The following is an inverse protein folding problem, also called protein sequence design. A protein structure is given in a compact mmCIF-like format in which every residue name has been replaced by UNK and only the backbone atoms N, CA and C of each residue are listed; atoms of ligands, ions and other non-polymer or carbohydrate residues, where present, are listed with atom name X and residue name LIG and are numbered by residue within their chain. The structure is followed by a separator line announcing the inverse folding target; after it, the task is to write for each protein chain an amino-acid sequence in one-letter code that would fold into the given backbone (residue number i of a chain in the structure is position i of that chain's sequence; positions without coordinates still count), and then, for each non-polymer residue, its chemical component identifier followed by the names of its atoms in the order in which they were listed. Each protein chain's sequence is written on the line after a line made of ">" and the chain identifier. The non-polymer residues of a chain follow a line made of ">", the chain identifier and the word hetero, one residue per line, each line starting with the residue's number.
data_IF_118517447659
#
_entry.id   IF_118517447659
#
_cell.length_a   1.000
_cell.length_b   1.000
_cell.length_c   1.000
_cell.angle_alpha   90.00
_cell.angle_beta   90.00
_cell.angle_gamma   90.00
#
_symmetry.space_group_name_H-M   'P 1'
#
loop_
_entity.id
_entity.type
_entity.pdbx_description
1 polymer ?
#
# COMPACT_ATOMS: atom_id res chain seq x y z
N UNK A 1 -74.15 -36.95 -46.80
CA UNK A 1 -74.30 -35.81 -47.11
C UNK A 1 -74.64 -35.07 -45.55
N UNK A 2 -75.31 -33.84 -45.18
CA UNK A 2 -73.91 -32.82 -46.32
C UNK A 2 -73.32 -31.93 -44.95
N UNK A 3 -72.75 -30.80 -45.54
CA UNK A 3 -71.96 -29.30 -45.07
C UNK A 3 -70.83 -29.46 -44.18
N UNK A 4 -69.85 -28.65 -44.65
CA UNK A 4 -69.75 -27.33 -45.28
C UNK A 4 -68.56 -26.95 -45.34
N UNK A 5 -67.93 -26.65 -46.15
CA UNK A 5 -66.73 -25.40 -46.32
C UNK A 5 -67.02 -24.48 -44.87
N UNK A 6 -66.12 -23.90 -44.49
CA UNK A 6 -64.92 -22.72 -44.45
C UNK A 6 -63.55 -22.54 -43.90
N UNK A 7 -62.92 -21.94 -45.42
CA UNK A 7 -61.50 -21.83 -44.89
C UNK A 7 -61.40 -20.36 -44.07
N UNK A 8 -60.45 -20.21 -43.18
CA UNK A 8 -60.40 -19.56 -41.96
C UNK A 8 -58.08 -19.74 -42.34
N UNK A 9 -58.10 -18.31 -43.22
CA UNK A 9 -56.79 -17.57 -42.73
C UNK A 9 -56.76 -17.26 -41.68
N UNK A 10 -55.42 -17.74 -40.89
CA UNK A 10 -55.11 -17.10 -39.15
C UNK A 10 -53.67 -16.76 -39.88
N UNK A 11 -53.15 -15.34 -39.59
CA UNK A 11 -52.01 -15.20 -39.62
C UNK A 11 -51.09 -15.71 -38.68
N UNK A 12 -49.47 -15.99 -39.47
CA UNK A 12 -48.66 -16.01 -38.49
C UNK A 12 -47.82 -14.58 -37.99
N UNK A 13 -48.52 -15.10 -36.40
CA UNK A 13 -47.79 -14.04 -35.41
C UNK A 13 -46.34 -14.99 -35.52
N UNK A 14 -44.91 -14.08 -35.90
CA UNK A 14 -43.75 -14.98 -35.45
C UNK A 14 -43.53 -13.56 -33.76
N UNK A 15 -43.91 -13.70 -32.63
CA UNK A 15 -43.18 -12.64 -32.05
C UNK A 15 -42.12 -13.08 -31.63
N UNK A 16 -41.21 -12.10 -32.04
CA UNK A 16 -39.73 -11.27 -31.69
C UNK A 16 -39.21 -12.03 -30.47
N UNK A 17 -39.27 -12.41 -29.50
CA UNK A 17 -38.40 -12.27 -28.20
C UNK A 17 -37.01 -12.17 -28.23
N UNK A 18 -36.99 -10.56 -28.33
CA UNK A 18 -35.61 -9.77 -28.76
C UNK A 18 -35.77 -9.80 -26.67
N UNK A 19 -34.83 -10.74 -25.85
CA UNK A 19 -34.39 -9.78 -24.55
C UNK A 19 -33.08 -8.84 -24.43
N UNK A 20 -34.23 -7.44 -24.23
CA UNK A 20 -33.19 -6.52 -24.15
C UNK A 20 -32.14 -6.82 -22.92
N UNK A 21 -30.89 -7.19 -22.88
CA UNK A 21 -30.22 -7.21 -22.20
C UNK A 21 -29.53 -5.85 -21.89
N UNK A 22 -30.05 -5.48 -21.05
CA UNK A 22 -29.29 -3.65 -20.63
C UNK A 22 -28.04 -3.46 -20.37
N UNK A 23 -27.04 -3.56 -21.52
CA UNK A 23 -25.82 -3.52 -21.34
C UNK A 23 -26.15 -2.15 -20.54
N UNK A 24 -25.52 -1.73 -19.56
CA UNK A 24 -24.84 -0.82 -18.95
C UNK A 24 -23.73 -0.38 -19.49
N UNK A 25 -23.23 0.04 -20.33
CA UNK A 25 -21.87 0.25 -20.75
C UNK A 25 -21.79 1.23 -19.38
N UNK A 26 -20.46 1.17 -19.34
CA UNK A 26 -19.11 2.10 -17.95
C UNK A 26 -19.38 3.47 -18.98
N UNK A 27 -19.84 4.18 -18.33
CA UNK A 27 -19.98 5.98 -19.01
C UNK A 27 -18.96 5.99 -18.94
N UNK A 28 -17.50 5.82 -20.28
CA UNK A 28 -16.40 6.69 -20.07
C UNK A 28 -16.53 8.22 -20.15
N UNK A 29 -16.05 8.75 -19.70
CA UNK A 29 -16.24 9.78 -19.58
C UNK A 29 -15.56 10.54 -20.33
N UNK A 30 -15.97 11.47 -21.86
CA UNK A 30 -15.34 11.98 -22.80
C UNK A 30 -13.46 12.65 -22.73
N UNK A 31 -13.16 12.17 -23.45
CA UNK A 31 -10.73 12.72 -23.68
C UNK A 31 -11.66 13.97 -24.19
N UNK A 32 -11.23 14.91 -22.89
CA UNK A 32 -11.62 16.16 -23.01
C UNK A 32 -10.96 16.34 -24.27
N UNK A 33 -12.06 17.20 -25.06
CA UNK A 33 -11.46 18.24 -26.71
C UNK A 33 -11.43 19.17 -25.67
N UNK A 34 -9.94 19.80 -25.39
CA UNK A 34 -10.02 21.15 -24.66
C UNK A 34 -8.55 20.88 -23.96
N UNK A 35 -7.86 20.25 -24.49
CA UNK A 35 -6.13 20.88 -23.67
C UNK A 35 -6.21 20.65 -22.07
N UNK A 36 -5.43 20.63 -21.51
CA UNK A 36 -5.22 20.51 -19.98
C UNK A 36 -6.35 21.20 -18.97
N UNK A 37 -7.04 20.78 -18.04
CA UNK A 37 -7.98 21.42 -17.71
C UNK A 37 -7.48 22.25 -16.55
N UNK A 38 -8.00 23.41 -16.70
CA UNK A 38 -7.80 24.78 -15.79
C UNK A 38 -8.04 24.02 -14.34
N UNK A 39 -7.10 24.52 -13.26
CA UNK A 39 -7.00 24.06 -12.10
C UNK A 39 -8.07 24.24 -11.10
N UNK A 40 -9.43 24.88 -11.35
CA UNK A 40 -11.15 24.78 -11.19
C UNK A 40 -11.83 23.76 -11.37
N UNK A 41 -11.26 23.50 -12.78
CA UNK A 41 -12.18 22.19 -13.43
C UNK A 41 -11.44 21.23 -12.86
N UNK A 42 -10.21 20.79 -12.50
CA UNK A 42 -9.54 19.69 -11.91
C UNK A 42 -10.21 19.58 -10.79
N UNK A 43 -10.20 20.56 -9.89
CA UNK A 43 -10.82 20.24 -8.18
C UNK A 43 -12.25 20.47 -8.44
N UNK A 44 -12.71 20.60 -9.32
CA UNK A 44 -14.48 20.09 -9.30
C UNK A 44 -14.70 18.63 -9.93
N UNK A 45 -13.67 18.15 -10.90
CA UNK A 45 -13.34 16.66 -10.96
C UNK A 45 -13.19 16.05 -9.68
N UNK A 46 -12.23 16.33 -9.30
CA UNK A 46 -11.80 15.95 -8.17
C UNK A 46 -12.67 15.50 -7.16
N UNK A 47 -13.39 16.18 -6.77
CA UNK A 47 -15.00 16.74 -5.78
C UNK A 47 -16.51 15.65 -6.05
N UNK A 48 -16.57 15.43 -7.22
CA UNK A 48 -17.44 15.15 -8.39
C UNK A 48 -17.04 13.21 -8.04
N UNK A 49 -15.81 12.76 -8.03
CA UNK A 49 -15.31 11.84 -8.36
C UNK A 49 -15.48 10.79 -6.73
N UNK A 50 -15.00 12.00 -5.79
CA UNK A 50 -15.13 12.22 -4.27
C UNK A 50 -16.59 11.76 -3.77
N UNK A 51 -17.62 12.27 -4.30
CA UNK A 51 -18.95 12.09 -4.24
C UNK A 51 -19.33 10.99 -4.47
N UNK A 52 -19.03 10.70 -5.93
CA UNK A 52 -19.71 9.78 -6.52
C UNK A 52 -18.90 8.19 -5.84
N UNK A 53 -17.72 8.06 -5.08
CA UNK A 53 -17.52 7.14 -4.57
C UNK A 53 -17.93 7.10 -3.03
N UNK A 54 -18.33 8.21 -2.26
CA UNK A 54 -18.89 8.36 -0.67
C UNK A 54 -20.15 7.70 -1.05
N UNK A 55 -20.34 8.16 -2.27
CA UNK A 55 -22.07 7.36 -2.78
C UNK A 55 -21.88 5.62 -2.66
N UNK A 56 -20.96 5.34 -3.42
CA UNK A 56 -21.07 3.99 -3.51
C UNK A 56 -20.59 3.19 -2.49
N UNK A 57 -19.77 3.79 -1.83
CA UNK A 57 -19.03 3.10 -0.21
C UNK A 57 -20.36 3.03 0.74
N UNK A 58 -21.20 4.11 1.08
CA UNK A 58 -22.38 4.60 1.81
C UNK A 58 -22.73 3.51 2.61
N UNK A 59 -23.13 2.47 2.36
CA UNK A 59 -23.61 1.21 3.07
C UNK A 59 -22.35 1.00 4.28
N UNK A 60 -21.07 0.82 3.61
CA UNK A 60 -19.74 0.05 4.67
C UNK A 60 -19.55 1.31 4.95
N UNK A 61 -19.22 2.28 4.79
CA UNK A 61 -19.15 3.72 5.27
C UNK A 61 -20.13 4.01 6.34
N UNK A 62 -21.23 3.78 6.39
CA UNK A 62 -22.21 3.64 7.52
C UNK A 62 -21.38 2.49 8.46
N UNK A 63 -21.32 1.29 8.49
CA UNK A 63 -21.12 0.19 9.33
C UNK A 63 -19.64 0.79 9.86
N UNK A 64 -18.76 1.79 9.10
CA UNK A 64 -17.63 1.80 9.84
C UNK A 64 -17.87 3.10 10.78
N UNK A 65 -19.09 3.87 10.86
CA UNK A 65 -19.20 4.70 11.44
C UNK A 65 -20.26 4.48 12.61
N UNK A 66 -20.59 2.85 12.68
CA UNK A 66 -21.15 2.87 13.55
C UNK A 66 -20.09 1.88 14.74
N UNK A 67 -19.43 0.74 14.03
CA UNK A 67 -18.48 0.15 14.48
C UNK A 67 -17.10 0.54 13.78
N UNK A 68 -16.14 1.54 14.23
CA UNK A 68 -14.71 2.04 13.55
C UNK A 68 -13.81 0.51 13.17
N UNK A 69 -14.10 -0.58 14.14
CA UNK A 69 -13.56 -2.09 14.18
C UNK A 69 -13.97 -2.60 13.25
N UNK A 70 -15.01 -2.74 12.77
CA UNK A 70 -15.45 -3.41 11.66
C UNK A 70 -14.76 -4.14 10.52
N UNK A 71 -13.60 -3.42 10.13
CA UNK A 71 -12.42 -3.56 9.06
C UNK A 71 -11.43 -3.77 9.72
N UNK A 72 -11.40 -4.01 11.17
CA UNK A 72 -9.88 -4.53 11.62
C UNK A 72 -9.53 -6.46 11.72
N UNK A 73 -8.57 -6.60 10.96
CA UNK A 73 -7.81 -7.59 11.51
C UNK A 73 -7.68 -7.73 13.24
N UNK A 74 -7.89 -8.86 13.95
CA UNK A 74 -8.19 -9.14 15.07
C UNK A 74 -6.37 -9.87 15.63
N UNK A 75 -6.07 -9.64 16.59
CA UNK A 75 -5.00 -10.45 16.77
C UNK A 75 -4.73 -11.87 16.99
N UNK A 76 -4.04 -12.79 16.74
CA UNK A 76 -3.45 -14.31 16.70
C UNK A 76 -3.96 -14.45 17.74
N UNK A 77 -4.60 -15.73 18.47
CA UNK A 77 -4.54 -16.21 19.29
C UNK A 77 -3.48 -16.74 20.16
N UNK A 78 -3.01 -16.85 21.14
CA UNK A 78 -1.64 -17.57 22.16
C UNK A 78 -1.56 -18.36 21.68
N UNK A 79 -0.92 -19.01 20.45
CA UNK A 79 -0.44 -20.25 19.46
C UNK A 79 -0.09 -20.20 18.35
N UNK A 80 0.22 -21.41 17.34
CA UNK A 80 -0.33 -21.23 16.12
C UNK A 80 -1.47 -20.85 15.79
N UNK A 81 -2.07 -20.01 14.53
CA UNK A 81 -3.03 -19.47 14.81
C UNK A 81 -3.43 -20.99 13.76
N UNK A 82 -4.84 -21.00 13.67
CA UNK A 82 -5.25 -22.33 12.63
C UNK A 82 -5.01 -21.97 11.50
N UNK A 83 -5.28 -22.70 10.37
CA UNK A 83 -4.33 -22.67 8.84
C UNK A 83 -5.96 -22.00 8.35
N UNK A 84 -5.67 -20.35 7.83
CA UNK A 84 -6.70 -19.87 7.02
C UNK A 84 -7.28 -18.90 7.98
N UNK A 85 -7.20 -19.05 9.47
CA UNK A 85 -7.36 -17.77 10.08
C UNK A 85 -6.60 -16.35 10.31
N UNK A 86 -7.61 -15.79 9.66
CA UNK A 86 -6.87 -14.05 9.58
C UNK A 86 -6.49 -13.09 10.97
N UNK A 87 -5.39 -13.18 11.27
CA UNK A 87 -5.05 -12.61 12.14
C UNK A 87 -3.59 -11.84 12.48
N UNK A 88 -3.36 -10.70 13.13
CA UNK A 88 -2.08 -9.93 13.05
C UNK A 88 -1.39 -10.69 14.10
N UNK A 89 -0.24 -11.24 13.56
CA UNK A 89 0.86 -11.85 14.13
C UNK A 89 2.04 -10.71 15.50
N UNK A 90 1.51 -10.69 16.51
CA UNK A 90 2.39 -9.66 17.34
C UNK A 90 3.99 -10.26 17.21
N UNK A 91 4.66 -8.89 16.71
CA UNK A 91 6.40 -9.36 16.99
C UNK A 91 6.71 -10.22 17.90
N UNK A 92 7.28 -11.38 17.68
CA UNK A 92 8.26 -11.81 18.80
C UNK A 92 8.93 -10.88 19.10
N UNK A 93 8.65 -10.78 21.04
CA UNK A 93 9.74 -9.73 21.81
C UNK A 93 10.77 -10.66 21.89
N UNK A 94 11.77 -10.27 20.43
CA UNK A 94 13.42 -10.52 20.28
C UNK A 94 13.85 -9.76 22.01
N UNK A 95 14.03 -9.78 22.91
CA UNK A 95 14.70 -9.66 23.86
C UNK A 95 15.98 -9.38 24.18
N UNK A 96 16.41 -8.31 23.17
CA UNK A 96 17.74 -7.98 23.25
C UNK A 96 17.84 -7.58 25.06
N UNK A 97 18.82 -9.05 25.28
CA UNK A 97 19.42 -8.66 26.36
C UNK A 97 20.25 -7.45 26.53
N UNK A 98 19.54 -6.57 27.24
CA UNK A 98 20.63 -5.20 27.57
C UNK A 98 21.94 -5.70 29.14
N UNK A 99 22.84 -6.00 28.07
CA UNK A 99 23.85 -5.95 29.40
C UNK A 99 23.76 -5.49 30.78
N UNK A 100 22.98 -6.07 31.88
CA UNK A 100 22.75 -5.58 33.10
C UNK A 100 24.19 -5.07 33.57
N UNK A 101 23.87 -4.11 33.84
CA UNK A 101 25.71 -3.17 34.10
C UNK A 101 25.16 -4.21 35.74
N UNK A 102 26.86 -4.52 35.89
CA UNK A 102 26.63 -5.46 37.45
C UNK A 102 26.96 -4.19 38.29
N UNK A 103 26.26 -4.33 39.40
CA UNK A 103 26.47 -3.28 40.36
C UNK A 103 27.89 -3.18 40.95
N UNK A 104 28.14 -1.93 41.18
CA UNK A 104 29.53 -1.80 41.47
C UNK A 104 29.71 -1.84 42.65
N UNK A 105 30.01 -2.83 43.44
CA UNK A 105 31.94 -2.84 44.18
C UNK A 105 32.06 -4.11 45.09
N UNK A 106 33.16 -4.60 44.14
CA UNK A 106 34.58 -5.03 45.06
C UNK A 106 35.61 -5.07 44.04
N UNK A 107 36.83 -5.64 44.75
CA UNK A 107 38.07 -4.88 44.01
C UNK A 107 38.55 -5.90 43.08
N UNK A 108 39.42 -5.46 42.41
CA UNK A 108 39.68 -6.07 40.57
C UNK A 108 40.98 -7.17 41.19
N UNK A 109 40.54 -8.81 40.29
CA UNK A 109 40.72 -10.00 39.91
C UNK A 109 41.01 -10.12 38.84
N UNK A 110 42.48 -9.71 38.24
CA UNK A 110 42.82 -9.94 36.84
C UNK A 110 42.01 -11.64 35.95
N UNK A 111 40.93 -12.03 35.67
CA UNK A 111 40.62 -13.25 35.05
C UNK A 111 40.60 -12.83 33.51
N UNK A 112 41.33 -13.23 32.58
CA UNK A 112 41.16 -12.97 31.15
C UNK A 112 40.03 -13.74 30.41
N UNK A 113 39.61 -12.77 30.33
CA UNK A 113 38.04 -13.40 29.19
C UNK A 113 39.01 -13.82 27.65
N UNK A 114 38.57 -15.03 27.56
CA UNK A 114 38.66 -15.36 26.12
C UNK A 114 37.61 -14.54 25.06
N UNK A 115 38.34 -14.27 23.98
CA UNK A 115 37.12 -13.81 23.13
C UNK A 115 36.19 -14.81 22.97
N UNK A 116 34.78 -14.51 23.10
CA UNK A 116 34.18 -15.30 22.24
C UNK A 116 33.75 -15.10 21.01
N UNK A 117 33.65 -16.21 20.61
CA UNK A 117 33.67 -16.19 18.60
C UNK A 117 32.65 -15.80 18.38
N UNK A 118 32.26 -14.24 18.01
CA UNK A 118 31.03 -13.65 17.09
C UNK A 118 31.08 -14.42 15.80
N UNK A 119 29.78 -15.22 15.84
CA UNK A 119 29.54 -15.45 14.61
C UNK A 119 29.21 -14.07 13.78
N UNK A 120 29.81 -14.19 12.49
CA UNK A 120 28.83 -13.23 11.72
C UNK A 120 27.97 -13.07 11.67
N UNK A 121 26.90 -11.78 11.93
CA UNK A 121 25.42 -11.64 11.41
C UNK A 121 25.38 -12.13 10.09
N UNK A 122 24.83 -12.72 9.66
CA UNK A 122 24.37 -12.78 8.09
C UNK A 122 23.66 -11.53 7.35
N UNK A 123 24.20 -11.18 6.15
CA UNK A 123 24.15 -10.29 5.66
C UNK A 123 22.81 -9.64 5.65
N UNK A 124 22.20 -8.17 5.79
CA UNK A 124 20.99 -7.47 5.94
C UNK A 124 20.15 -7.63 4.41
N UNK A 125 19.30 -8.19 4.97
CA UNK A 125 18.24 -8.64 3.37
C UNK A 125 17.35 -7.41 3.02
N UNK A 126 17.56 -6.85 1.86
CA UNK A 126 16.34 -5.94 1.40
C UNK A 126 14.69 -6.87 0.56
N UNK A 127 14.05 -7.03 1.28
CA UNK A 127 12.36 -7.86 0.99
C UNK A 127 11.70 -6.72 0.31
N UNK A 128 11.34 -6.71 -0.50
CA UNK A 128 9.91 -6.07 -0.98
C UNK A 128 8.56 -6.81 -1.24
N UNK A 129 7.70 -6.25 -0.91
CA UNK A 129 6.61 -6.65 -0.78
C UNK A 129 5.28 -6.59 -1.87
N UNK A 130 4.74 -6.15 -3.30
CA UNK A 130 4.19 -5.82 -4.03
C UNK A 130 2.61 -5.94 -4.16
N UNK A 131 1.83 -5.38 -4.02
CA UNK A 131 0.52 -5.31 -3.89
C UNK A 131 -0.52 -4.70 -5.18
N UNK A 132 -0.50 -5.16 -5.98
CA UNK A 132 -1.21 -4.61 -7.61
C UNK A 132 -2.87 -4.83 -7.10
N UNK A 133 -3.81 -4.05 -7.53
CA UNK A 133 -5.42 -4.56 -7.12
C UNK A 133 -5.73 -4.25 -8.70
N UNK A 134 -6.09 -4.78 -9.96
CA UNK A 134 -6.84 -4.81 -11.34
C UNK A 134 -8.65 -5.24 -10.92
N UNK A 135 -8.71 -6.09 -10.66
CA UNK A 135 -9.45 -7.08 -11.18
C UNK A 135 -11.13 -7.13 -9.69
N UNK A 136 -11.18 -6.03 -9.64
CA UNK A 136 -12.84 -5.95 -9.11
C UNK A 136 -13.61 -6.40 -8.94
N UNK A 137 -14.35 -6.88 -8.43
CA UNK A 137 -15.87 -7.33 -8.85
C UNK A 137 -16.74 -6.10 -9.00
N UNK A 138 -17.95 -6.00 -9.61
CA UNK A 138 -19.01 -5.02 -9.62
C UNK A 138 -19.79 -4.59 -8.79
N UNK A 139 -20.21 -3.74 -7.68
CA UNK A 139 -19.96 -2.76 -8.91
C UNK A 139 -18.62 -1.65 -8.38
N UNK A 140 -17.53 -2.25 -7.70
CA UNK A 140 -16.60 -1.54 -7.40
C UNK A 140 -15.70 -1.80 -8.96
N UNK A 141 -14.86 -0.43 -9.40
CA UNK A 141 -14.46 -0.40 -10.99
C UNK A 141 -13.27 -1.24 -10.82
N UNK A 142 -12.81 -1.68 -11.93
CA UNK A 142 -11.60 -2.38 -12.13
C UNK A 142 -10.85 -1.05 -12.36
N UNK A 143 -9.59 -1.65 -12.44
CA UNK A 143 -8.39 -0.49 -12.53
C UNK A 143 -7.58 -1.26 -13.70
N UNK A 144 -6.75 -0.64 -14.60
CA UNK A 144 -5.86 -0.99 -15.43
C UNK A 144 -4.28 -1.27 -14.84
N UNK A 145 -3.76 0.08 -14.29
CA UNK A 145 -2.34 0.01 -14.20
C UNK A 145 -2.01 -0.73 -12.86
N UNK A 146 -2.42 -0.92 -11.50
CA UNK A 146 -1.71 -1.36 -10.59
C UNK A 146 -0.93 -2.66 -11.06
N UNK A 147 -0.99 -3.50 -11.61
CA UNK A 147 -0.92 -4.78 -11.91
C UNK A 147 0.85 -4.41 -12.64
N UNK A 148 0.94 -3.60 -13.67
CA UNK A 148 2.14 -3.14 -14.81
C UNK A 148 2.98 -2.51 -13.57
N UNK A 149 2.38 -1.52 -12.46
CA UNK A 149 3.10 -0.65 -11.39
C UNK A 149 3.46 -1.45 -10.86
N UNK A 150 3.48 -2.42 -10.38
CA UNK A 150 4.02 -3.15 -9.03
C UNK A 150 4.99 -4.39 -10.11
N UNK A 151 4.77 -4.88 -11.49
CA UNK A 151 5.68 -5.61 -12.37
C UNK A 151 6.95 -5.31 -12.55
N UNK A 152 6.87 -3.76 -13.11
CA UNK A 152 7.95 -2.36 -13.25
C UNK A 152 8.55 -2.35 -12.17
N UNK A 153 7.99 -1.75 -11.41
CA UNK A 153 8.64 -0.85 -9.61
C UNK A 153 9.63 -2.51 -9.08
N UNK A 154 9.12 -3.66 -9.29
CA UNK A 154 9.62 -4.88 -8.90
C UNK A 154 10.49 -5.03 -9.30
N UNK A 155 10.74 -5.23 -10.82
CA UNK A 155 11.46 -5.52 -11.89
C UNK A 155 12.95 -4.83 -10.91
N UNK A 156 12.41 -3.02 -11.31
CA UNK A 156 13.84 -2.64 -11.08
C UNK A 156 14.46 -2.31 -9.52
N UNK A 157 13.80 -2.69 -8.74
CA UNK A 157 13.86 -2.98 -7.25
C UNK A 157 14.91 -4.41 -7.17
N UNK A 158 14.59 -5.55 -7.75
CA UNK A 158 15.34 -6.59 -7.72
C UNK A 158 16.65 -6.39 -8.61
N UNK A 159 16.68 -5.73 -9.86
CA UNK A 159 17.73 -5.69 -10.54
C UNK A 159 18.68 -4.53 -10.25
N UNK A 160 18.27 -3.57 -9.70
CA UNK A 160 19.33 -2.50 -9.39
C UNK A 160 19.38 -1.95 -7.71
N UNK A 161 18.74 -3.00 -7.23
CA UNK A 161 18.59 -2.44 -5.50
C UNK A 161 19.12 -4.03 -4.69
N UNK A 162 18.51 -4.93 -5.47
CA UNK A 162 18.87 -6.40 -5.27
C UNK A 162 18.10 -6.75 -3.83
N UNK A 163 16.45 -6.04 -4.14
CA UNK A 163 15.57 -6.81 -3.31
C UNK A 163 14.94 -8.38 -4.01
N UNK A 164 15.05 -8.84 -2.70
CA UNK A 164 13.91 -10.20 -3.07
C UNK A 164 12.40 -9.88 -3.02
N UNK A 165 12.02 -9.89 -4.05
CA UNK A 165 10.74 -9.21 -4.59
C UNK A 165 9.85 -10.16 -4.83
N UNK A 166 8.45 -9.58 -3.72
CA UNK A 166 7.24 -10.34 -3.74
C UNK A 166 6.50 -10.03 -4.10
N UNK A 167 5.94 -9.71 -5.55
CA UNK A 167 4.25 -9.49 -6.39
C UNK A 167 3.18 -10.35 -6.07
N UNK A 168 2.06 -9.45 -5.43
CA UNK A 168 0.75 -10.27 -5.04
C UNK A 168 -0.09 -9.39 -5.84
N UNK A 169 -0.60 -10.24 -7.14
CA UNK A 169 -1.43 -9.82 -7.57
C UNK A 169 -2.77 -9.96 -7.68
N UNK A 170 -3.98 -8.90 -7.81
CA UNK A 170 -5.51 -9.22 -7.29
C UNK A 170 -5.54 -9.76 -5.91
N UNK A 171 -4.48 -9.08 -4.99
CA UNK A 171 -4.55 -9.68 -3.63
C UNK A 171 -6.19 -9.35 -2.97
N UNK A 172 -6.48 -10.48 -2.07
CA UNK A 172 -7.53 -10.27 -1.34
C UNK A 172 -6.90 -10.12 0.11
N UNK A 173 -8.17 -9.54 1.34
CA UNK A 173 -7.52 -9.38 2.57
C UNK A 173 -6.83 -10.40 2.93
N UNK A 174 -6.86 -11.33 2.77
CA UNK A 174 -6.10 -13.02 3.35
C UNK A 174 -4.94 -13.02 2.88
N UNK A 175 -5.02 -12.81 1.55
CA UNK A 175 -3.28 -12.38 0.98
C UNK A 175 -2.48 -11.32 1.77
N UNK A 176 -3.11 -9.85 1.55
CA UNK A 176 -2.31 -9.00 2.00
C UNK A 176 -2.22 -9.50 3.73
N UNK A 177 -2.86 -9.88 4.50
CA UNK A 177 -2.83 -10.34 6.04
C UNK A 177 -1.64 -11.22 6.34
N UNK A 178 -1.67 -12.47 5.04
CA UNK A 178 -0.65 -13.41 4.98
C UNK A 178 0.65 -13.07 4.76
N UNK A 179 0.73 -12.36 4.04
CA UNK A 179 1.96 -11.48 3.12
C UNK A 179 2.96 -10.90 3.98
N UNK A 180 1.49 -9.73 4.59
CA UNK A 180 2.07 -9.06 6.12
C UNK A 180 2.67 -9.67 7.14
N UNK A 181 2.24 -10.63 7.30
CA UNK A 181 2.73 -11.57 8.68
C UNK A 181 4.05 -12.14 8.44
N UNK A 182 4.03 -12.83 7.21
CA UNK A 182 5.19 -13.36 6.24
C UNK A 182 6.30 -12.76 7.15
N UNK A 183 6.57 -11.71 6.18
CA UNK A 183 7.42 -10.38 6.23
C UNK A 183 7.96 -10.09 7.72
N UNK A 184 6.82 -10.32 8.61
CA UNK A 184 7.06 -10.06 9.93
C UNK A 184 7.52 -11.08 10.82
N UNK A 185 7.58 -12.42 10.36
CA UNK A 185 7.94 -13.31 10.96
C UNK A 185 10.02 -13.96 10.17
N UNK A 186 9.86 -13.27 9.07
CA UNK A 186 11.18 -13.62 8.79
C UNK A 186 11.87 -12.81 8.52
N UNK A 187 11.74 -11.43 8.73
CA UNK A 187 12.78 -10.33 9.20
C UNK A 187 13.21 -10.44 10.73
N UNK A 188 14.96 -9.77 10.36
CA UNK A 188 15.70 -9.67 10.98
C UNK A 188 16.18 -8.31 11.44
N UNK A 189 16.49 -7.70 12.78
CA UNK A 189 17.61 -6.64 13.02
C UNK A 189 18.05 -6.45 11.99
N UNK A 190 18.31 -5.05 11.09
CA UNK A 190 19.06 -4.83 9.93
C UNK A 190 18.65 -5.33 8.88
N UNK A 191 17.78 -5.76 8.54
CA UNK A 191 16.99 -6.33 7.15
C UNK A 191 16.27 -4.76 7.03
N UNK A 192 16.21 -4.37 5.49
CA UNK A 192 15.25 -3.51 5.23
C UNK A 192 13.93 -3.56 4.48
N UNK A 193 12.98 -3.20 4.86
CA UNK A 193 11.72 -3.72 3.94
C UNK A 193 11.10 -2.82 3.15
N UNK A 194 10.24 -2.81 2.07
CA UNK A 194 9.28 -1.64 1.22
C UNK A 194 8.37 -2.75 0.92
N UNK A 195 7.31 -2.34 1.39
CA UNK A 195 5.92 -2.40 1.16
C UNK A 195 5.31 -1.65 0.07
N UNK A 196 4.55 -1.92 -1.26
CA UNK A 196 4.16 -1.58 -1.99
C UNK A 196 2.46 -1.99 -2.26
N UNK A 197 1.97 -0.51 -2.20
CA UNK A 197 0.05 -1.11 -2.60
C UNK A 197 -0.68 0.17 -3.79
N UNK A 198 -0.89 -0.73 -4.61
CA UNK A 198 -1.75 -0.31 -5.85
C UNK A 198 -2.88 -0.45 -5.92
N UNK A 199 -3.93 0.09 -5.76
CA UNK A 199 -5.60 -0.41 -5.98
C UNK A 199 -6.49 0.73 -5.43
N UNK A 200 -6.99 0.13 -5.04
CA UNK A 200 -8.80 0.90 -4.36
C UNK A 200 -8.16 1.36 -2.98
N UNK A 201 -8.28 2.34 -2.47
CA UNK A 201 -8.74 3.06 -0.88
C UNK A 201 -9.78 3.67 -0.87
N UNK A 202 -10.14 4.25 0.75
CA UNK A 202 -11.19 5.13 1.15
C UNK A 202 -10.74 5.90 2.24
N UNK A 203 -10.69 7.05 1.86
CA UNK A 203 -10.14 8.59 3.18
C UNK A 203 -11.69 8.59 4.11
N UNK A 204 -11.70 8.16 5.16
CA UNK A 204 -12.78 8.83 5.84
C UNK A 204 -13.01 10.01 6.09
N UNK A 205 -13.54 11.37 5.55
CA UNK A 205 -13.32 12.71 6.25
C UNK A 205 -13.72 12.97 7.79
N UNK A 206 -14.59 12.48 8.47
CA UNK A 206 -15.23 12.39 9.52
C UNK A 206 -13.59 12.06 10.67
N UNK A 207 -12.74 10.89 10.25
CA UNK A 207 -12.22 10.77 11.63
C UNK A 207 -10.68 10.51 10.61
N UNK A 208 -10.41 10.92 9.42
CA UNK A 208 -9.23 10.76 8.64
C UNK A 208 -8.82 9.70 8.70
N UNK A 209 -9.48 8.55 8.70
CA UNK A 209 -9.03 7.02 8.63
C UNK A 209 -9.03 6.31 7.48
N UNK A 210 -7.93 6.26 6.62
CA UNK A 210 -7.68 5.53 5.31
C UNK A 210 -7.84 4.14 5.65
N UNK A 211 -7.94 4.03 4.53
CA UNK A 211 -8.27 1.71 4.15
C UNK A 211 -7.96 1.87 3.14
N UNK A 212 -7.49 0.49 2.97
CA UNK A 212 -7.17 -0.27 1.62
C UNK A 212 -8.19 -1.06 1.34
N UNK A 213 -8.53 -1.46 0.07
CA UNK A 213 -9.96 -2.31 -0.72
C UNK A 213 -9.23 -3.14 -1.65
N UNK A 214 -8.80 -4.28 -1.12
CA UNK A 214 -8.46 -5.54 -1.82
C UNK A 214 -9.64 -5.73 -2.75
N UNK A 215 -9.30 -6.55 -3.79
CA UNK A 215 -10.19 -7.26 -4.61
C UNK A 215 -11.23 -7.92 -4.50
N UNK A 216 -11.33 -8.60 -3.37
CA UNK A 216 -12.81 -9.06 -2.33
C UNK A 216 -13.28 -8.14 -1.21
N UNK A 217 -12.79 -6.84 -1.22
CA UNK A 217 -13.63 -6.01 -0.80
C UNK A 217 -15.56 -5.50 -1.56
N UNK A 218 -15.89 -4.86 -0.63
CA UNK A 218 -17.69 -5.04 -0.74
C UNK A 218 -18.19 -3.55 -0.51
N UNK A 219 -19.04 -2.70 -1.26
CA UNK A 219 -19.74 -1.47 -1.11
C UNK A 219 -20.05 -1.45 0.27
N UNK A 220 -20.83 -2.81 0.40
CA UNK A 220 -21.97 -2.56 1.68
C UNK A 220 -20.93 -3.22 2.65
N UNK A 221 -20.33 -3.45 2.91
CA UNK A 221 -19.44 -4.36 4.34
C UNK A 221 -17.61 -3.93 4.04
N UNK A 222 -17.23 -3.22 5.55
CA UNK A 222 -15.86 -2.88 5.38
C UNK A 222 -15.23 -4.22 5.73
N UNK A 223 -15.58 -5.17 5.96
CA UNK A 223 -15.33 -6.68 6.69
C UNK A 223 -14.21 -6.80 6.11
N UNK A 224 -13.77 -6.65 4.82
CA UNK A 224 -12.98 -7.34 3.59
C UNK A 224 -11.97 -5.93 3.55
N UNK A 225 -12.32 -4.94 4.02
CA UNK A 225 -10.97 -3.83 4.29
C UNK A 225 -10.12 -3.92 5.38
N UNK A 226 -9.05 -2.92 4.72
CA UNK A 226 -7.62 -3.18 5.53
C UNK A 226 -7.42 -1.28 6.27
N UNK A 227 -7.52 -1.48 7.54
CA UNK A 227 -7.76 0.05 7.59
C UNK A 227 -6.09 0.11 7.84
N UNK A 228 -5.54 1.61 7.81
CA UNK A 228 -4.31 2.03 8.74
C UNK A 228 -3.71 1.96 9.41
N UNK A 229 -4.51 1.74 10.28
CA UNK A 229 -4.22 1.43 12.06
C UNK A 229 -3.27 -0.12 11.83
N UNK A 230 -4.45 -1.09 11.40
CA UNK A 230 -3.77 -2.51 10.66
C UNK A 230 -2.44 -2.64 10.10
N UNK A 231 -1.95 -1.75 9.27
CA UNK A 231 -1.20 -1.50 8.31
C UNK A 231 0.13 -1.37 9.25
N UNK A 232 -0.56 0.01 10.38
CA UNK A 232 0.59 0.57 11.05
C UNK A 232 1.24 -0.66 11.96
N UNK A 233 0.39 -1.76 12.28
CA UNK A 233 0.10 -2.84 13.23
C UNK A 233 1.37 -3.55 12.55
N UNK A 234 1.10 -4.16 11.38
CA UNK A 234 1.59 -4.96 10.67
C UNK A 234 3.10 -4.57 10.26
N UNK A 235 3.39 -3.60 10.06
CA UNK A 235 4.96 -2.24 10.25
C UNK A 235 5.86 -2.39 11.25
N UNK A 236 4.73 -2.25 12.23
CA UNK A 236 5.04 -2.46 13.64
C UNK A 236 5.82 -4.10 14.28
N UNK A 237 5.25 -4.93 13.70
CA UNK A 237 5.64 -6.55 13.83
C UNK A 237 6.93 -6.66 12.68
N UNK A 238 7.11 -6.02 11.90
CA UNK A 238 8.46 -6.09 10.83
C UNK A 238 9.76 -5.90 12.00
N UNK A 239 10.39 -6.66 12.09
CA UNK A 239 11.57 -6.63 13.07
C UNK A 239 12.73 -6.04 12.34
N UNK A 240 12.82 -5.56 10.55
CA UNK A 240 13.24 -4.84 10.11
C UNK A 240 13.39 -3.53 10.71
N UNK A 241 15.27 -3.27 10.53
CA UNK A 241 15.58 -2.18 10.80
C UNK A 241 15.09 -0.55 9.96
N UNK A 242 14.60 -1.17 9.08
CA UNK A 242 13.75 0.01 7.94
C UNK A 242 12.68 -0.24 7.43
N UNK A 243 11.72 0.53 7.34
CA UNK A 243 10.61 0.03 6.90
C UNK A 243 10.33 0.91 5.92
N UNK A 244 9.60 0.80 4.71
CA UNK A 244 9.25 1.60 3.78
C UNK A 244 8.01 1.14 3.52
N UNK A 245 6.63 2.04 3.63
CA UNK A 245 5.13 1.74 3.01
C UNK A 245 5.30 2.61 1.82
N UNK A 246 4.84 2.43 0.68
CA UNK A 246 4.48 3.39 -0.31
C UNK A 246 3.25 3.06 -0.72
N UNK A 247 2.02 3.81 -0.91
CA UNK A 247 1.00 3.37 -0.65
C UNK A 247 0.47 4.47 -2.29
N UNK A 248 -0.20 3.59 -3.19
CA UNK A 248 -0.48 4.33 -4.28
C UNK A 248 -2.08 4.43 -4.13
N UNK A 249 -2.46 4.11 -3.33
CA UNK A 249 -4.17 4.86 -2.77
C UNK A 249 -4.47 5.55 -1.62
N UNK A 250 -5.11 5.39 -1.09
CA UNK A 250 -5.46 6.31 -0.18
C UNK A 250 -4.79 5.93 1.04
N UNK A 251 -4.14 6.76 1.54
CA UNK A 251 -3.09 6.46 3.35
C UNK A 251 -3.34 7.77 3.75
N UNK A 252 -4.23 7.34 4.95
CA UNK A 252 -4.35 9.03 5.79
C UNK A 252 -2.74 8.81 6.21
N UNK A 253 -2.32 10.91 5.64
CA UNK A 253 -1.78 11.62 6.37
C UNK A 253 -1.77 11.83 8.00
N UNK A 254 -2.83 11.74 8.72
CA UNK A 254 -3.38 11.73 9.79
C UNK A 254 -2.29 10.86 10.93
N UNK A 255 -2.08 9.42 10.13
CA UNK A 255 -1.03 8.75 11.18
C UNK A 255 -0.04 8.16 10.54
N UNK A 256 0.64 9.48 9.64
CA UNK A 256 1.98 9.99 9.72
C UNK A 256 2.16 11.09 10.53
N UNK A 257 3.27 11.42 11.09
CA UNK A 257 3.74 12.39 11.44
C UNK A 257 4.19 12.94 10.33
N UNK A 258 4.22 14.34 9.50
CA UNK A 258 5.16 14.85 8.81
C UNK A 258 6.04 14.98 9.06
N UNK A 259 7.28 13.95 9.10
CA UNK A 259 8.84 14.27 9.04
C UNK A 259 9.23 15.69 8.07
N UNK A 260 9.08 16.76 8.65
CA UNK A 260 9.16 17.94 8.13
C UNK A 260 10.99 17.50 7.26
N UNK A 261 10.85 17.54 6.24
CA UNK A 261 11.92 17.13 5.07
C UNK A 261 13.25 17.43 5.86
N UNK A 262 13.00 18.66 6.17
CA UNK A 262 14.61 19.21 7.45
C UNK A 262 14.69 18.90 8.26
N UNK A 263 14.97 17.83 9.26
CA UNK A 263 15.31 17.10 9.94
C UNK A 263 16.23 15.69 9.54
N UNK A 264 15.78 14.69 8.72
CA UNK A 264 16.44 13.02 8.35
C UNK A 264 17.77 13.75 7.39
N UNK A 265 17.32 14.95 6.72
CA UNK A 265 18.59 15.43 5.73
C UNK A 265 19.52 16.13 6.75
N UNK A 266 19.60 16.39 7.77
CA UNK A 266 20.59 17.03 8.36
C UNK A 266 22.09 15.94 9.02
N UNK A 267 21.42 14.84 8.92
CA UNK A 267 22.98 13.91 9.06
C UNK A 267 23.02 13.11 8.25
N UNK A 268 24.25 13.44 7.21
CA UNK A 268 24.43 12.78 5.80
C UNK A 268 25.29 11.28 6.20
N UNK A 269 25.57 10.98 7.08
CA UNK A 269 26.17 9.85 7.72
C UNK A 269 24.67 8.76 8.17
N UNK A 270 25.15 7.89 6.81
CA UNK A 270 24.95 6.70 6.83
C UNK A 270 23.86 5.87 7.71
N UNK A 271 25.84 5.91 8.49
CA UNK A 271 25.43 4.92 9.65
C UNK A 271 24.60 5.31 10.56
N UNK A 272 25.06 6.53 10.90
CA UNK A 272 23.47 7.11 11.99
C UNK A 272 22.38 6.93 11.85
N UNK A 273 22.14 6.81 10.44
CA UNK A 273 20.24 6.59 9.94
C UNK A 273 20.04 5.18 10.40
N UNK A 274 20.89 4.85 9.94
CA UNK A 274 20.98 2.76 9.98
C UNK A 274 20.84 2.22 11.22
N UNK A 275 21.53 3.15 12.64
CA UNK A 275 21.73 3.43 13.89
C UNK A 275 19.99 3.34 14.78
N UNK A 276 18.97 4.11 13.92
CA UNK A 276 18.23 4.48 13.97
C UNK A 276 16.79 3.77 13.54
N UNK A 277 15.66 3.25 13.99
CA UNK A 277 14.53 1.97 13.31
C UNK A 277 14.00 3.32 12.84
N UNK A 278 13.43 3.06 11.34
CA UNK A 278 13.08 3.82 10.48
C UNK A 278 11.75 3.09 9.71
N UNK A 279 10.08 3.47 10.40
CA UNK A 279 9.18 3.06 9.50
C UNK A 279 8.55 4.56 9.02
N UNK A 280 8.41 4.48 8.21
CA UNK A 280 7.77 5.62 6.69
C UNK A 280 6.87 5.17 6.06
N UNK A 281 5.99 5.73 5.39
CA UNK A 281 5.18 6.32 4.94
C UNK A 281 5.05 7.43 3.39
N UNK A 282 5.22 6.74 2.43
CA UNK A 282 5.14 7.51 0.69
C UNK A 282 3.85 7.46 0.59
N UNK A 283 2.82 8.47 0.06
CA UNK A 283 1.48 8.09 -0.38
C UNK A 283 1.67 9.39 -1.72
N UNK A 284 0.50 8.55 -2.60
CA UNK A 284 0.25 9.19 -3.79
C UNK A 284 -0.48 10.27 -3.36
N UNK A 285 -0.99 10.47 -2.44
CA UNK A 285 -1.63 11.94 -1.49
C UNK A 285 -2.68 12.20 -2.72
N UNK A 286 -4.15 11.62 -2.14
CA UNK A 286 -5.52 12.10 -2.87
C UNK A 286 -6.23 10.92 -2.92
N UNK A 287 -7.40 11.07 -2.85
CA UNK A 287 -8.94 9.97 -3.02
C UNK A 287 -8.49 9.21 -3.50
N UNK A 288 -7.62 9.53 -4.74
CA UNK A 288 -7.49 8.54 -5.95
C UNK A 288 -6.18 8.28 -6.80
N UNK A 289 -5.39 7.20 -6.61
CA UNK A 289 -4.77 7.09 -7.75
C UNK A 289 -5.23 7.06 -9.12
N UNK A 290 -4.65 8.28 -9.97
CA UNK A 290 -4.78 8.09 -11.57
C UNK A 290 -5.98 8.48 -12.34
N UNK A 291 -6.06 9.39 -13.05
CA UNK A 291 -6.74 8.80 -14.19
C UNK A 291 -6.30 8.06 -14.98
N UNK A 292 -7.74 7.30 -15.75
CA UNK A 292 -7.49 6.43 -16.71
C UNK A 292 -6.54 6.38 -17.80
N UNK A 293 -5.78 7.87 -18.07
CA UNK A 293 -4.99 8.48 -18.52
C UNK A 293 -3.75 7.73 -18.17
N UNK A 294 -3.46 7.46 -17.19
CA UNK A 294 -2.33 7.27 -16.94
C UNK A 294 -0.89 7.96 -16.95
N UNK A 295 0.23 7.01 -17.09
CA UNK A 295 1.35 7.64 -18.22
C UNK A 295 2.11 6.53 -18.29
N UNK A 296 2.41 5.98 -19.79
CA UNK A 296 3.13 4.90 -20.29
C UNK A 296 2.59 3.89 -19.54
N UNK A 297 1.56 3.31 -19.50
CA UNK A 297 0.57 2.44 -18.79
C UNK A 297 0.42 1.87 -17.16
N UNK A 298 1.20 2.76 -16.67
CA UNK A 298 1.51 3.30 -15.21
C UNK A 298 0.41 4.38 -14.53
N UNK A 299 0.72 4.38 -13.46
CA UNK A 299 0.00 5.14 -12.68
C UNK A 299 0.79 6.84 -12.51
N UNK A 300 0.53 7.61 -12.57
CA UNK A 300 0.74 8.53 -12.40
C UNK A 300 1.89 8.52 -11.24
N UNK A 301 1.74 8.50 -10.22
CA UNK A 301 2.47 8.48 -8.77
C UNK A 301 3.98 7.15 -9.42
N UNK A 302 3.64 6.24 -9.87
CA UNK A 302 4.21 5.01 -10.06
C UNK A 302 4.92 5.14 -11.00
N UNK A 303 4.53 6.12 -12.33
CA UNK A 303 5.47 6.36 -13.23
C UNK A 303 6.71 7.35 -12.92
N UNK A 304 6.36 8.25 -11.72
CA UNK A 304 7.11 9.37 -11.45
C UNK A 304 7.81 8.40 -10.56
N UNK A 305 8.16 7.48 -9.59
CA UNK A 305 8.54 6.57 -8.80
C UNK A 305 9.44 6.05 -9.11
N UNK A 306 9.20 5.36 -11.31
CA UNK A 306 9.86 4.69 -11.36
C UNK A 306 10.83 5.34 -12.00
N UNK A 307 10.75 6.67 -13.06
CA UNK A 307 11.45 7.28 -13.24
C UNK A 307 12.66 7.85 -11.35
N UNK A 308 12.07 8.06 -10.83
CA UNK A 308 12.92 8.27 -9.23
C UNK A 308 13.90 7.37 -9.40
N UNK A 309 13.35 5.81 -9.22
CA UNK A 309 13.95 4.69 -8.98
C UNK A 309 15.49 4.21 -9.71
N UNK A 310 14.98 4.92 -11.23
CA UNK A 310 15.93 4.91 -12.45
C UNK A 310 17.04 5.34 -12.36
N UNK A 311 16.74 6.95 -11.90
CA UNK A 311 17.54 7.53 -11.36
C UNK A 311 18.60 7.88 -10.18
N UNK A 312 17.88 7.38 -9.42
CA UNK A 312 18.92 6.98 -7.88
C UNK A 312 20.01 6.52 -8.38
N UNK A 313 21.00 7.31 -7.23
CA UNK A 313 22.42 7.20 -7.44
C UNK A 313 23.00 6.43 -6.24
N UNK A 314 23.79 6.12 -6.01
CA UNK A 314 24.15 4.85 -5.08
C UNK A 314 23.75 4.63 -3.17
N UNK A 315 23.24 5.68 -3.32
CA UNK A 315 22.79 6.07 -1.72
C UNK A 315 21.56 7.26 -1.89
N UNK A 316 20.43 6.77 -1.79
CA UNK A 316 19.44 7.73 -2.03
C UNK A 316 18.14 7.69 -0.78
N UNK A 317 18.27 8.54 0.15
CA UNK A 317 17.25 8.80 0.79
C UNK A 317 16.32 8.80 0.84
N UNK A 318 15.27 7.92 0.62
CA UNK A 318 13.16 7.84 0.55
C UNK A 318 13.09 9.57 0.78
N UNK A 319 13.31 10.70 1.33
CA UNK A 319 12.89 11.49 1.89
C UNK A 319 13.48 12.90 0.27
N UNK A 320 14.47 11.96 -0.15
CA UNK A 320 15.11 12.75 -1.49
C UNK A 320 14.40 12.53 -3.05
N UNK A 321 13.96 10.51 -2.51
CA UNK A 321 13.41 10.00 -3.99
C UNK A 321 11.96 10.73 -3.66
N UNK A 322 11.24 11.09 -2.71
CA UNK A 322 10.10 11.24 -2.25
C UNK A 322 9.99 13.00 -3.26
N UNK A 323 10.97 14.19 -2.91
CA UNK A 323 11.29 15.22 -3.09
C UNK A 323 10.94 15.40 -5.23
N UNK A 324 11.54 14.11 -5.43
CA UNK A 324 11.51 13.96 -7.26
C UNK A 324 10.22 13.33 -7.68
N UNK A 325 9.53 12.35 -6.75
CA UNK A 325 8.27 12.03 -7.14
C UNK A 325 7.06 13.34 -6.98
N UNK A 326 7.16 14.11 -5.53
CA UNK A 326 6.41 14.90 -5.78
C UNK A 326 5.93 16.12 -7.04
N UNK A 327 7.74 16.72 -6.64
CA UNK A 327 7.97 18.07 -8.14
C UNK A 327 7.04 16.95 -9.85
N UNK A 328 7.37 15.84 -9.79
CA UNK A 328 6.37 15.79 -11.06
C UNK A 328 5.23 15.36 -10.98
N UNK A 329 4.33 14.75 -9.82
CA UNK A 329 3.09 14.47 -9.63
C UNK A 329 2.53 15.98 -9.61
N UNK A 330 2.73 16.86 -8.84
CA UNK A 330 2.33 18.19 -8.55
C UNK A 330 2.22 18.90 -9.66
N UNK A 331 3.85 18.43 -11.05
CA UNK A 331 3.35 19.81 -12.16
C UNK A 331 2.29 19.19 -12.80
N UNK A 332 1.56 18.27 -12.98
CA UNK A 332 1.01 17.98 -13.99
C UNK A 332 -0.52 17.44 -13.48
N UNK A 333 -0.52 17.46 -12.10
CA UNK A 333 -2.08 17.13 -11.11
C UNK A 333 -2.26 17.64 -10.29
N UNK A 334 -3.69 17.16 -9.70
CA UNK A 334 -3.94 18.44 -8.52
C UNK A 334 -3.30 17.32 -7.17
N UNK A 335 -2.78 16.23 -7.39
CA UNK A 335 -2.10 15.28 -6.21
C UNK A 335 -0.95 15.59 -5.86
N UNK A 336 -1.16 15.40 -4.58
CA UNK A 336 -0.64 15.99 -3.12
C UNK A 336 0.25 14.78 -2.22
N UNK A 337 1.17 14.14 -2.78
CA UNK A 337 1.98 12.97 -2.06
C UNK A 337 2.45 13.41 -1.10
N UNK A 338 2.50 12.42 -0.19
CA UNK A 338 3.23 13.10 1.16
C UNK A 338 3.90 11.50 1.44
N UNK A 339 4.70 12.31 2.61
CA UNK A 339 6.10 11.53 3.30
C UNK A 339 6.09 11.47 4.82
N UNK A 340 5.97 10.80 5.75
CA UNK A 340 6.45 10.89 6.61
C UNK A 340 6.61 9.76 8.06
N UNK A 341 6.51 9.69 8.99
CA UNK A 341 7.12 8.64 9.87
C UNK A 341 5.42 8.56 10.55
N UNK A 342 5.88 6.70 10.47
CA UNK A 342 4.36 5.86 11.82
C UNK A 342 4.92 6.26 13.03
N UNK A 343 5.00 6.90 13.77
CA UNK A 343 5.42 7.06 15.10
C UNK A 343 5.05 5.97 15.89
N UNK A 344 3.66 5.63 15.68
CA UNK A 344 2.68 4.25 16.53
C UNK A 344 3.93 2.71 15.85
N UNK A 345 4.14 3.00 14.75
CA UNK A 345 4.97 1.76 14.49
C UNK A 345 6.70 1.41 14.38
N UNK A 346 6.38 2.33 15.60
CA UNK A 346 8.30 2.09 16.20
C UNK A 346 9.06 2.97 15.32
N UNK A 347 9.34 4.28 14.81
CA UNK A 347 9.33 4.93 13.56
C UNK A 347 10.73 6.22 15.07
N UNK A 348 11.98 5.75 15.15
CA UNK A 348 12.92 6.17 15.62
C UNK A 348 12.96 7.78 15.20
N UNK A 349 13.40 9.05 16.21
CA UNK A 349 14.18 10.34 15.55
C UNK A 349 15.23 10.27 14.85
N UNK A 350 15.18 10.89 13.59
CA UNK A 350 16.17 10.60 12.43
C UNK A 350 16.13 9.70 12.05
N UNK A 351 15.80 8.56 11.91
CA UNK A 351 15.55 7.74 11.05
C UNK A 351 15.12 7.99 9.40
N UNK A 352 15.66 7.29 8.57
CA UNK A 352 15.17 7.66 7.05
C UNK A 352 15.66 5.97 6.67
N UNK A 353 14.98 5.89 5.55
CA UNK A 353 14.74 4.66 4.16
C UNK A 353 16.01 5.09 3.53
N UNK A 354 17.32 4.53 3.06
CA UNK A 354 18.35 4.17 2.46
C UNK A 354 17.95 3.58 1.03
N UNK A 355 17.45 3.87 -0.18
CA UNK A 355 17.54 3.29 -1.29
C UNK A 355 19.36 3.49 -1.72
N UNK A 356 19.88 1.56 -1.48
CA UNK A 356 21.36 1.51 -2.00
C UNK A 356 20.79 0.45 -3.55
N UNK A 357 21.58 1.16 -4.31
CA UNK A 357 21.90 -0.01 -5.64
C UNK A 357 22.74 -0.57 -5.23
N UNK A 358 22.48 -1.91 -5.50
CA UNK A 358 23.41 -3.36 -5.50
C UNK A 358 24.86 -3.06 -6.32
N UNK A 359 26.09 -3.30 -5.87
CA UNK A 359 27.21 -3.19 -6.46
C UNK A 359 27.31 -4.00 -7.29
N UNK A 360 27.79 -3.44 -8.71
CA UNK A 360 27.88 -4.36 -10.01
C UNK A 360 28.89 -5.61 -9.14
N UNK A 361 28.71 -6.62 -9.25
CA UNK A 361 29.35 -8.04 -9.31
C UNK A 361 30.50 -8.07 -10.18
#
# INVERSE_FOLDING_TARGET
>A
MPQGRFQLKIALWLGLWASAATAQMPLRPPAFMGGVPGLAQMQSIVLQRHQARTLLYREALEVLKKNPAAADVPECPQGQPAAGELCIRAAEKVEVAVPVQPPASAPAVHAALSPEKVTPAAPARKIAVLFGNNAYLAPIPALETPIADVQDIGRLLRERFGYEVRVVPDARKADVVSALNQVGTETRPGDSVLVFYAGHGYLMDSTHMGYWIPVDGSTKSPANWVSNTDISKFLKNMGAQQVLLISDSCFSGSLTREQKISTALRSKDAAQILNKRSVLVMSSGGEEPVSDEGKDGHSIFAWSLLQALASAGAVTPGAEMFKVVKREVVKDYAQQPQYGAVLAAGHMEGGEYLFETAVEK
#
